data_IF_757539281304
#
_entry.id   IF_757539281304
#
_cell.length_a   1.000
_cell.length_b   1.000
_cell.length_c   1.000
_cell.angle_alpha   90.00
_cell.angle_beta   90.00
_cell.angle_gamma   90.00
#
_symmetry.space_group_name_H-M   'P 1'
#
loop_
_entity.id
_entity.type
_entity.pdbx_description
1 polymer ?
#
# COMPACT_ATOMS: atom_id res chain seq x y z
N UNK A 1 -21.66 12.31 -0.14
CA UNK A 1 -20.92 11.96 0.69
C UNK A 1 -20.58 12.23 1.98
N UNK A 2 -20.21 11.22 3.03
CA UNK A 2 -20.48 11.53 4.31
C UNK A 2 -18.79 11.50 4.94
N UNK A 3 -18.18 12.93 4.61
CA UNK A 3 -16.31 12.44 5.23
C UNK A 3 -16.58 11.60 6.98
N UNK A 4 -16.03 10.98 6.56
CA UNK A 4 -15.52 9.91 7.76
C UNK A 4 -13.94 9.84 8.22
N UNK A 5 -13.57 10.16 9.37
CA UNK A 5 -12.04 10.35 9.83
C UNK A 5 -12.51 9.27 11.35
N UNK A 6 -11.55 8.17 10.37
CA UNK A 6 -10.79 6.99 11.27
C UNK A 6 -9.97 7.98 11.85
N UNK A 7 -10.02 7.37 13.08
CA UNK A 7 -8.14 7.67 14.11
C UNK A 7 -8.37 6.32 14.72
N UNK A 8 -6.80 5.71 14.49
CA UNK A 8 -6.39 4.40 14.60
C UNK A 8 -4.91 4.72 15.57
N UNK A 9 -4.48 4.05 16.25
CA UNK A 9 -3.03 3.75 16.67
C UNK A 9 -2.87 2.07 17.15
N UNK A 10 -1.81 2.14 16.74
CA UNK A 10 -0.62 0.57 16.88
C UNK A 10 -1.21 -0.16 17.51
N UNK A 11 -1.15 0.15 18.84
CA UNK A 11 -1.44 -0.63 20.17
C UNK A 11 -3.04 -1.06 20.23
N UNK A 12 -3.99 -0.82 19.32
CA UNK A 12 -5.37 -0.71 19.54
C UNK A 12 -5.70 -2.59 18.67
N UNK A 13 -6.71 -2.83 19.64
CA UNK A 13 -7.33 -3.81 19.11
C UNK A 13 -8.43 -3.56 17.88
N UNK A 14 -7.95 -4.47 16.77
CA UNK A 14 -8.84 -4.14 16.02
C UNK A 14 -10.31 -4.33 15.49
N UNK A 15 -10.81 -5.66 16.29
CA UNK A 15 -12.33 -5.87 17.09
C UNK A 15 -12.63 -4.11 17.24
N UNK A 16 -11.91 -3.42 18.52
CA UNK A 16 -12.44 -2.59 18.81
C UNK A 16 -12.18 -0.70 17.81
N UNK A 17 -11.89 -1.32 17.20
CA UNK A 17 -11.31 -0.21 15.50
C UNK A 17 -12.65 -0.27 14.79
N UNK A 18 -12.69 -1.62 14.52
CA UNK A 18 -14.11 -1.95 13.74
C UNK A 18 -14.77 -1.67 14.59
N UNK A 19 -15.46 -2.04 15.60
CA UNK A 19 -16.62 -1.42 16.07
C UNK A 19 -16.78 0.36 16.06
N UNK A 20 -15.34 1.19 16.63
CA UNK A 20 -15.53 2.40 16.68
C UNK A 20 -16.32 2.99 15.20
N UNK A 21 -15.34 2.24 14.55
CA UNK A 21 -15.58 2.63 12.34
C UNK A 21 -17.16 2.73 12.36
N UNK A 22 -17.85 1.60 13.08
CA UNK A 22 -19.10 1.24 13.01
C UNK A 22 -19.72 1.77 13.43
N UNK A 23 -20.01 2.47 14.57
CA UNK A 23 -20.30 3.53 16.00
C UNK A 23 -20.09 4.75 15.25
N UNK A 24 -19.29 5.29 14.55
CA UNK A 24 -18.75 6.71 13.86
C UNK A 24 -19.94 6.47 12.49
N UNK A 25 -19.87 5.52 11.72
CA UNK A 25 -20.88 5.52 10.99
C UNK A 25 -22.19 5.83 10.98
N UNK A 26 -22.56 4.89 11.76
CA UNK A 26 -24.19 4.84 12.06
C UNK A 26 -24.37 6.27 12.63
N UNK A 27 -23.77 6.95 13.23
CA UNK A 27 -24.01 8.32 14.14
C UNK A 27 -24.25 8.99 12.77
N UNK A 28 -22.85 9.03 11.77
CA UNK A 28 -22.76 10.08 10.63
C UNK A 28 -24.28 9.53 9.34
N UNK A 29 -24.80 8.98 9.84
CA UNK A 29 -25.50 8.45 8.94
C UNK A 29 -26.81 9.28 9.26
N UNK A 30 -27.18 9.34 10.40
CA UNK A 30 -28.55 10.30 11.04
C UNK A 30 -28.10 11.72 9.92
N UNK A 31 -26.97 12.67 9.75
CA UNK A 31 -26.21 13.51 9.63
C UNK A 31 -26.02 13.60 7.48
N UNK A 32 -27.31 12.09 7.25
CA UNK A 32 -26.69 12.34 5.99
C UNK A 32 -27.77 13.33 4.93
N UNK A 33 -28.45 14.05 5.59
CA UNK A 33 -29.29 14.92 5.11
C UNK A 33 -28.76 16.23 4.55
N UNK A 34 -26.90 16.71 5.18
CA UNK A 34 -26.36 17.35 4.69
C UNK A 34 -25.32 17.63 3.42
N UNK A 35 -25.23 18.10 2.76
CA UNK A 35 -24.22 18.80 1.27
C UNK A 35 -22.86 18.38 1.85
N UNK A 36 -22.02 17.80 1.69
CA UNK A 36 -20.14 17.68 1.91
C UNK A 36 -19.67 18.72 2.15
N UNK A 37 -19.99 19.89 1.05
CA UNK A 37 -19.48 20.86 1.01
C UNK A 37 -19.77 21.74 2.31
N UNK A 38 -21.04 22.06 2.88
CA UNK A 38 -21.67 22.50 4.14
C UNK A 38 -21.15 21.68 5.20
N UNK A 39 -20.53 20.34 5.25
CA UNK A 39 -20.43 19.51 6.67
C UNK A 39 -18.61 20.29 6.58
N UNK A 40 -18.05 19.96 5.34
CA UNK A 40 -16.55 21.24 5.42
C UNK A 40 -16.12 22.23 5.39
N UNK A 41 -17.04 23.11 5.02
CA UNK A 41 -17.39 24.72 5.27
C UNK A 41 -17.26 24.43 6.96
N UNK A 42 -18.51 24.03 7.61
CA UNK A 42 -18.93 24.35 8.83
C UNK A 42 -17.51 23.46 9.85
N UNK A 43 -16.81 22.45 9.28
CA UNK A 43 -15.56 22.25 9.84
C UNK A 43 -14.13 23.01 9.93
N UNK A 44 -14.32 24.10 9.63
CA UNK A 44 -13.61 25.43 9.64
C UNK A 44 -12.52 25.07 8.18
N UNK A 45 -13.53 24.34 7.29
CA UNK A 45 -12.42 24.00 6.00
C UNK A 45 -12.74 25.24 5.36
N UNK A 46 -11.69 26.28 4.89
CA UNK A 46 -11.82 27.37 4.08
C UNK A 46 -12.33 27.12 2.76
N UNK A 47 -13.10 27.57 1.65
CA UNK A 47 -13.23 26.90 0.40
C UNK A 47 -12.70 26.34 -0.93
N UNK A 48 -11.29 26.07 -0.22
CA UNK A 48 -10.24 25.10 -0.72
C UNK A 48 -9.41 24.37 0.36
N UNK A 49 -10.17 24.13 1.28
CA UNK A 49 -9.62 23.46 2.46
C UNK A 49 -10.25 22.22 2.73
N UNK A 50 -9.47 20.49 2.50
CA UNK A 50 -10.19 19.27 2.76
C UNK A 50 -10.93 18.90 1.62
N UNK A 51 -10.62 17.93 0.82
CA UNK A 51 -11.44 17.24 -0.12
C UNK A 51 -10.52 16.06 0.11
N UNK A 52 -11.24 14.63 0.66
CA UNK A 52 -10.75 13.32 0.67
C UNK A 52 -10.53 13.12 -0.65
N UNK A 53 -9.57 12.47 -0.84
CA UNK A 53 -9.19 11.73 -2.02
C UNK A 53 -9.44 10.43 -2.68
N UNK A 54 -9.89 9.84 -1.59
CA UNK A 54 -10.95 8.52 -1.72
C UNK A 54 -12.31 8.19 -1.22
N UNK A 55 -12.64 7.64 -2.22
CA UNK A 55 -14.00 7.36 -2.24
C UNK A 55 -14.38 5.86 -1.75
N UNK A 56 -14.92 5.76 -0.02
CA UNK A 56 -15.10 4.29 -0.33
C UNK A 56 -17.15 4.00 -0.22
N UNK A 57 -16.98 3.11 -0.93
CA UNK A 57 -18.95 2.32 -0.93
C UNK A 57 -18.94 1.18 -0.78
N UNK A 58 -19.97 1.17 -0.06
CA UNK A 58 -20.33 -0.22 -0.01
C UNK A 58 -21.38 -0.63 -0.46
N UNK A 59 -21.25 -1.75 -1.43
CA UNK A 59 -22.43 -2.29 -1.93
C UNK A 59 -23.04 -3.25 -2.01
N UNK A 60 -24.29 -3.25 -0.89
CA UNK A 60 -24.19 -4.32 -0.03
C UNK A 60 -26.07 -4.35 -0.54
N UNK A 61 -26.41 -4.18 -1.53
CA UNK A 61 -27.81 -4.74 -2.13
C UNK A 61 -28.10 -5.62 -3.11
N UNK A 62 -29.19 -6.24 -3.35
CA UNK A 62 -29.33 -7.11 -4.23
C UNK A 62 -29.16 -6.93 -5.73
N UNK A 63 -28.26 -7.38 -6.54
CA UNK A 63 -27.57 -6.88 -8.02
C UNK A 63 -28.42 -8.27 -8.76
N UNK A 64 -28.42 -9.21 -7.76
CA UNK A 64 -28.34 -10.34 -8.81
C UNK A 64 -29.19 -10.65 -10.11
N UNK A 65 -29.22 -11.54 -11.04
CA UNK A 65 -30.66 -11.44 -12.18
C UNK A 65 -31.48 -11.68 -11.67
N UNK A 66 -31.51 -12.88 -10.66
CA UNK A 66 -32.42 -12.96 -9.95
C UNK A 66 -33.51 -12.02 -9.21
N UNK A 67 -32.99 -10.57 -9.13
CA UNK A 67 -33.83 -9.76 -8.82
C UNK A 67 -34.73 -8.44 -9.84
N UNK A 68 -33.87 -8.53 -10.53
CA UNK A 68 -34.27 -7.96 -11.66
C UNK A 68 -35.13 -9.07 -13.16
N UNK A 69 -35.40 -9.99 -12.10
CA UNK A 69 -35.82 -11.25 -13.56
C UNK A 69 -37.93 -10.88 -13.38
N UNK A 70 -38.64 -10.42 -14.34
CA UNK A 70 -40.02 -10.80 -13.77
C UNK A 70 -40.43 -11.86 -15.18
N UNK A 71 -41.61 -12.29 -14.86
CA UNK A 71 -42.00 -13.25 -15.67
C UNK A 71 -42.29 -13.06 -16.68
N UNK A 72 -42.25 -11.91 -17.69
CA UNK A 72 -42.43 -11.52 -18.54
C UNK A 72 -41.33 -10.31 -18.84
N UNK A 73 -40.21 -10.21 -18.24
CA UNK A 73 -39.20 -9.23 -18.95
C UNK A 73 -37.94 -9.65 -18.21
N UNK A 74 -36.90 -10.10 -19.23
CA UNK A 74 -35.92 -10.33 -18.81
C UNK A 74 -34.39 -9.28 -19.17
N UNK A 75 -33.79 -8.74 -17.84
CA UNK A 75 -32.76 -7.96 -18.22
C UNK A 75 -31.34 -8.97 -18.04
N UNK A 76 -31.13 -8.43 -19.61
CA UNK A 76 -29.46 -8.95 -19.95
C UNK A 76 -28.88 -8.68 -19.53
N UNK A 77 -27.53 -8.47 -20.04
CA UNK A 77 -26.20 -9.01 -19.00
C UNK A 77 -25.91 -7.06 -18.63
N UNK A 78 -26.05 -6.04 -17.73
CA UNK A 78 -25.30 -4.59 -17.30
C UNK A 78 -24.30 -4.71 -16.96
N UNK A 79 -23.65 -3.71 -17.76
CA UNK A 79 -22.23 -2.96 -17.29
C UNK A 79 -22.34 -1.49 -16.61
N UNK A 80 -22.51 -1.55 -15.23
CA UNK A 80 -22.23 0.00 -14.81
C UNK A 80 -20.71 0.37 -14.30
N UNK A 81 -20.83 1.70 -15.00
CA UNK A 81 -19.44 2.34 -14.86
C UNK A 81 -19.57 3.44 -14.50
N UNK A 82 -19.44 3.43 -12.66
CA UNK A 82 -19.73 4.79 -11.94
C UNK A 82 -18.18 5.33 -12.08
N UNK A 83 -18.93 6.64 -12.64
CA UNK A 83 -17.63 7.67 -12.95
C UNK A 83 -17.38 9.10 -11.73
N UNK A 84 -16.59 8.83 -10.83
CA UNK A 84 -16.17 9.77 -9.97
C UNK A 84 -15.83 10.53 -10.00
N UNK A 85 -15.29 12.00 -8.91
CA UNK A 85 -14.46 13.10 -9.44
C UNK A 85 -13.19 12.54 -8.13
N UNK A 86 -13.27 11.29 -7.33
CA UNK A 86 -12.20 11.83 -6.47
C UNK A 86 -11.58 10.29 -7.52
N UNK A 87 -10.01 10.73 -7.03
CA UNK A 87 -8.72 10.17 -7.21
C UNK A 87 -8.92 8.89 -7.38
N UNK A 88 -9.26 8.28 -5.90
CA UNK A 88 -9.52 6.72 -6.09
C UNK A 88 -10.43 6.42 -5.46
N UNK A 89 -11.38 5.23 -6.16
CA UNK A 89 -12.28 5.22 -5.57
C UNK A 89 -12.41 3.81 -5.53
N UNK A 90 -12.59 3.17 -3.97
CA UNK A 90 -12.94 1.91 -3.42
C UNK A 90 -14.23 1.37 -3.46
N UNK A 91 -14.94 0.39 -4.70
CA UNK A 91 -16.05 0.04 -3.99
C UNK A 91 -15.95 -1.60 -3.56
N UNK A 92 -16.23 -1.91 -2.39
CA UNK A 92 -16.58 -3.28 -1.82
C UNK A 92 -17.99 -3.67 -1.97
N UNK A 93 -17.77 -4.95 -2.59
CA UNK A 93 -19.41 -5.69 -3.46
C UNK A 93 -19.56 -7.30 -2.25
N UNK A 94 -20.13 -7.28 -1.30
CA UNK A 94 -20.55 -8.16 -0.60
C UNK A 94 -20.88 -9.40 -1.39
N UNK A 95 -20.43 -10.62 -1.15
CA UNK A 95 -21.20 -12.31 -2.21
C UNK A 95 -20.96 -13.00 -1.60
N UNK A 96 -20.93 -14.11 -2.15
CA UNK A 96 -19.85 -15.44 -2.39
C UNK A 96 -18.55 -15.48 -1.56
N UNK A 97 -18.23 -14.47 -2.27
CA UNK A 97 -16.96 -13.92 -2.54
C UNK A 97 -17.15 -12.36 -2.41
N UNK A 98 -16.04 -11.56 -1.50
CA UNK A 98 -15.74 -10.02 -1.37
C UNK A 98 -15.58 -9.79 -2.82
N UNK A 99 -15.97 -9.18 -3.73
CA UNK A 99 -15.11 -8.38 -4.59
C UNK A 99 -14.71 -7.26 -4.57
N UNK A 100 -13.98 -6.60 -4.68
CA UNK A 100 -13.54 -4.88 -4.49
C UNK A 100 -12.92 -4.60 -5.63
N UNK A 101 -13.28 -3.21 -5.85
CA UNK A 101 -13.51 -3.13 -7.23
C UNK A 101 -12.38 -1.18 -6.76
N UNK A 102 -11.69 -1.09 -7.66
CA UNK A 102 -11.07 -0.04 -7.72
C UNK A 102 -10.99 0.75 -9.06
N UNK A 103 -11.44 2.13 -8.95
CA UNK A 103 -11.32 3.08 -10.29
C UNK A 103 -10.56 4.39 -9.85
N UNK A 104 -9.08 4.46 -10.48
CA UNK A 104 -8.38 5.52 -10.25
C UNK A 104 -8.57 6.90 -11.37
N UNK A 105 -8.27 8.25 -10.94
CA UNK A 105 -7.94 9.37 -11.58
C UNK A 105 -7.14 9.07 -12.99
N UNK A 106 -7.45 8.81 -13.92
CA UNK A 106 -6.33 8.67 -15.02
C UNK A 106 -5.25 9.88 -14.99
N UNK A 107 -3.82 10.03 -14.96
CA UNK A 107 -2.90 11.00 -15.68
C UNK A 107 -3.06 11.70 -13.74
N UNK A 108 -3.45 10.94 -12.90
CA UNK A 108 -3.09 11.77 -11.29
C UNK A 108 -3.07 10.58 -10.32
N UNK A 109 -3.00 9.16 -10.51
CA UNK A 109 -2.84 8.07 -10.26
C UNK A 109 -2.18 7.16 -11.16
N UNK A 110 -0.82 6.71 -10.80
CA UNK A 110 -0.25 5.80 -11.32
C UNK A 110 -1.09 4.11 -11.24
N UNK A 111 -1.37 3.54 -12.52
CA UNK A 111 -2.04 2.31 -12.43
C UNK A 111 -1.10 1.16 -11.90
N UNK A 112 0.54 1.45 -11.52
CA UNK A 112 1.24 0.61 -10.98
C UNK A 112 0.95 0.64 -9.29
N UNK A 113 0.84 2.06 -8.84
CA UNK A 113 0.46 2.19 -7.49
C UNK A 113 -0.50 1.22 -6.94
N UNK A 114 -1.43 1.44 -7.94
CA UNK A 114 -3.18 0.48 -7.84
C UNK A 114 -3.08 -0.65 -7.72
N UNK A 115 -1.98 -1.39 -8.73
CA UNK A 115 -1.88 -2.45 -8.04
C UNK A 115 -1.58 -2.65 -7.62
N UNK A 116 -0.22 -2.01 -6.74
CA UNK A 116 0.49 -2.10 -5.71
C UNK A 116 -0.40 -2.53 -4.28
N UNK A 117 -1.56 -1.60 -4.11
CA UNK A 117 -2.24 -1.08 -3.33
C UNK A 117 -3.64 -1.97 -3.08
N UNK A 118 -3.57 -2.83 -4.39
CA UNK A 118 -4.17 -3.79 -4.69
C UNK A 118 -4.12 -4.95 -3.72
N UNK A 119 -2.82 -5.65 -3.97
CA UNK A 119 -2.38 -6.61 -3.18
C UNK A 119 -2.00 -6.29 -1.64
N UNK A 120 -2.04 -5.06 -1.58
CA UNK A 120 -1.69 -4.73 -0.04
C UNK A 120 -2.60 -4.73 0.54
N UNK A 121 -4.22 -4.26 0.21
CA UNK A 121 -5.19 -3.94 0.29
C UNK A 121 -5.86 -5.98 0.90
N UNK A 122 -5.68 -6.43 -0.08
CA UNK A 122 -6.27 -7.87 0.06
C UNK A 122 -5.48 -8.11 1.10
N UNK A 123 -4.02 -8.66 1.32
CA UNK A 123 -3.34 -8.87 2.32
C UNK A 123 -4.11 -8.16 3.69
N UNK A 124 -4.28 -7.23 3.86
CA UNK A 124 -4.91 -6.37 5.28
C UNK A 124 -5.77 -7.16 5.62
N UNK A 125 -6.85 -7.55 4.31
CA UNK A 125 -8.52 -8.40 4.71
C UNK A 125 -8.47 -9.94 4.94
N UNK A 126 -6.88 -10.05 4.62
CA UNK A 126 -6.35 -11.75 4.82
C UNK A 126 -6.36 -11.59 6.67
N UNK A 127 -5.20 -10.94 6.87
CA UNK A 127 -4.88 -10.56 8.04
C UNK A 127 -5.64 -10.23 9.34
N UNK A 128 -6.94 -9.66 8.75
CA UNK A 128 -7.90 -9.49 9.85
C UNK A 128 -8.93 -10.10 9.87
N UNK A 129 -9.31 -10.66 8.89
CA UNK A 129 -9.96 -12.37 8.88
C UNK A 129 -9.38 -13.33 9.33
N UNK A 130 -7.91 -13.32 9.54
CA UNK A 130 -7.28 -14.81 10.14
C UNK A 130 -6.88 -14.25 11.87
N UNK A 131 -7.50 -12.94 12.35
CA UNK A 131 -7.68 -12.96 13.64
C UNK A 131 -6.31 -12.10 14.04
N UNK A 132 -5.65 -11.58 13.14
CA UNK A 132 -4.75 -10.47 13.83
C UNK A 132 -5.19 -9.71 14.81
N UNK A 133 -4.94 -9.42 16.37
CA UNK A 133 -5.41 -8.80 17.18
C UNK A 133 -5.31 -7.38 17.15
N UNK A 134 -3.66 -6.87 17.06
CA UNK A 134 -3.73 -5.15 16.80
C UNK A 134 -3.54 -4.48 15.57
N UNK A 135 -4.00 -3.30 15.84
CA UNK A 135 -3.66 -2.86 14.30
C UNK A 135 -2.42 -2.87 13.87
N UNK A 136 -1.27 -3.13 14.96
CA UNK A 136 -0.10 -2.76 14.42
C UNK A 136 0.69 -3.99 13.90
N UNK A 137 -0.30 -5.09 13.76
CA UNK A 137 -0.06 -6.71 13.45
C UNK A 137 -0.32 -7.00 12.12
N UNK A 138 -1.35 -5.51 11.15
CA UNK A 138 -1.87 -5.42 9.91
C UNK A 138 -1.04 -4.90 8.97
N UNK A 139 0.27 -5.34 8.30
CA UNK A 139 0.52 -4.76 7.32
C UNK A 139 1.13 -4.70 6.13
N UNK A 140 -0.13 -5.76 5.44
CA UNK A 140 -0.21 -5.54 3.82
C UNK A 140 0.86 -6.22 3.34
N UNK A 141 2.00 -7.31 3.98
CA UNK A 141 2.75 -7.94 3.74
C UNK A 141 2.55 -9.47 3.83
N UNK A 142 2.34 -10.26 3.47
CA UNK A 142 2.06 -11.45 3.46
C UNK A 142 3.29 -12.17 3.94
N UNK A 143 3.23 -13.14 5.10
CA UNK A 143 4.52 -13.77 5.51
C UNK A 143 5.12 -15.00 4.41
N UNK A 144 4.61 -15.25 3.00
CA UNK A 144 5.10 -16.18 2.43
C UNK A 144 5.19 -15.22 1.16
N UNK A 145 4.89 -14.41 0.74
CA UNK A 145 5.41 -13.24 -0.30
C UNK A 145 6.78 -12.53 0.09
N UNK A 146 6.73 -12.00 1.58
CA UNK A 146 8.32 -11.82 2.16
C UNK A 146 9.35 -12.54 2.50
N UNK A 147 9.31 -14.25 2.55
CA UNK A 147 9.79 -15.01 2.42
C UNK A 147 10.19 -15.11 0.75
N UNK A 148 9.57 -14.96 -0.21
CA UNK A 148 9.97 -14.98 -1.67
C UNK A 148 10.92 -13.49 -1.94
N UNK A 149 10.20 -12.65 -1.36
CA UNK A 149 10.75 -11.16 -1.95
C UNK A 149 12.51 -11.47 -0.79
N UNK A 150 12.54 -11.50 0.34
CA UNK A 150 13.93 -11.69 0.54
C UNK A 150 14.83 -12.96 0.81
N UNK A 151 14.27 -14.07 -0.30
CA UNK A 151 15.18 -14.84 -0.80
C UNK A 151 15.68 -14.13 -2.38
N UNK A 152 14.75 -12.94 -3.06
CA UNK A 152 15.26 -12.27 -4.22
C UNK A 152 16.24 -10.87 -3.92
N UNK A 153 15.99 -10.96 -2.57
CA UNK A 153 17.05 -10.02 -2.05
C UNK A 153 18.73 -10.44 -2.10
N UNK A 154 18.36 -11.83 -1.17
CA UNK A 154 19.62 -12.21 -0.83
C UNK A 154 20.71 -12.76 -2.71
N UNK A 155 19.76 -12.76 -3.55
CA UNK A 155 20.34 -13.52 -4.62
C UNK A 155 20.66 -12.59 -5.65
N UNK A 156 21.20 -10.95 -4.86
CA UNK A 156 21.47 -10.31 -6.11
C UNK A 156 20.73 -9.78 -7.09
N UNK A 157 19.49 -9.02 -6.85
CA UNK A 157 18.43 -9.04 -7.92
C UNK A 157 19.52 -7.73 -8.89
N UNK A 158 18.77 -7.74 -10.39
CA UNK A 158 19.18 -7.13 -11.19
C UNK A 158 18.44 -4.85 -10.88
N UNK A 159 19.13 -4.34 -10.73
CA UNK A 159 18.54 -3.11 -10.47
C UNK A 159 18.82 -2.24 -11.67
N UNK A 160 17.76 -1.41 -11.96
CA UNK A 160 17.39 -0.79 -13.17
C UNK A 160 17.07 0.28 -13.03
N UNK A 161 17.65 1.50 -13.48
CA UNK A 161 17.49 2.87 -13.25
C UNK A 161 17.06 3.76 -14.48
N UNK A 162 16.53 4.97 -14.67
CA UNK A 162 16.07 6.26 -16.03
C UNK A 162 17.95 6.32 -16.38
N UNK A 163 18.48 6.72 -15.41
CA UNK A 163 19.81 7.24 -15.67
C UNK A 163 21.17 6.29 -15.11
N UNK A 164 21.93 6.03 -16.34
CA UNK A 164 22.82 5.07 -15.68
C UNK A 164 23.80 5.51 -14.37
N UNK A 165 24.03 6.90 -14.82
CA UNK A 165 24.79 7.45 -13.27
C UNK A 165 24.62 7.10 -12.29
N UNK A 166 23.07 6.48 -11.88
CA UNK A 166 22.47 5.63 -10.61
C UNK A 166 22.70 4.70 -10.49
N UNK A 167 23.40 3.80 -11.85
CA UNK A 167 23.88 2.37 -11.65
C UNK A 167 25.51 2.04 -11.48
N UNK A 168 25.61 3.19 -11.08
CA UNK A 168 27.62 3.06 -10.60
C UNK A 168 27.82 2.34 -9.83
N UNK A 169 27.00 2.13 -8.75
CA UNK A 169 27.05 1.39 -7.56
C UNK A 169 26.86 0.04 -7.86
N UNK A 170 25.71 0.09 -8.16
CA UNK A 170 24.89 -1.51 -8.72
C UNK A 170 25.99 -2.37 -9.85
N UNK A 171 26.49 -1.83 -10.42
CA UNK A 171 27.32 -2.36 -11.54
C UNK A 171 28.78 -3.02 -10.59
N UNK A 172 28.96 -2.51 -10.01
CA UNK A 172 30.29 -3.14 -8.95
C UNK A 172 29.70 -3.96 -7.39
N UNK A 173 28.43 -3.92 -7.56
CA UNK A 173 28.10 -4.79 -6.48
C UNK A 173 27.20 -5.60 -6.92
N UNK A 174 27.40 -6.64 -6.75
CA UNK A 174 26.90 -8.35 -7.08
C UNK A 174 26.25 -8.94 -5.83
N UNK A 175 25.61 -7.98 -4.37
CA UNK A 175 25.68 -8.43 -3.41
C UNK A 175 23.68 -8.78 -3.12
N UNK A 176 23.68 -8.88 -1.54
CA UNK A 176 22.12 -8.51 -1.12
C UNK A 176 21.56 -7.44 -1.72
N UNK A 177 20.62 -6.82 -1.76
CA UNK A 177 19.76 -5.20 -1.86
C UNK A 177 18.48 -5.40 -1.46
N UNK A 178 17.87 -4.57 -0.79
CA UNK A 178 16.97 -4.54 -0.11
C UNK A 178 16.22 -3.21 -0.24
N UNK A 179 14.79 -3.39 -0.72
CA UNK A 179 13.56 -2.08 -0.62
C UNK A 179 13.23 -2.07 0.73
N UNK A 180 13.53 -1.12 1.74
CA UNK A 180 12.64 -0.90 3.34
C UNK A 180 11.91 0.32 3.21
N UNK A 181 10.59 0.32 4.33
CA UNK A 181 10.60 1.41 4.86
C UNK A 181 10.75 2.51 5.60
N UNK A 182 10.20 3.08 6.31
CA UNK A 182 10.54 4.16 7.03
C UNK A 182 11.17 3.34 8.61
N UNK A 183 10.46 2.20 8.92
CA UNK A 183 10.65 0.94 9.79
C UNK A 183 11.37 -0.24 9.54
N UNK A 184 12.13 0.34 8.38
CA UNK A 184 13.30 -0.91 8.17
C UNK A 184 12.54 -2.52 7.73
N UNK A 185 11.37 -1.95 7.30
CA UNK A 185 10.37 -3.66 7.30
C UNK A 185 10.97 -3.77 5.07
N UNK A 186 11.14 -4.55 5.35
CA UNK A 186 10.73 -5.27 3.30
C UNK A 186 9.59 -4.47 3.28
N UNK A 187 10.20 -3.77 1.47
CA UNK A 187 8.41 -3.16 1.01
C UNK A 187 8.16 -4.69 0.22
N UNK A 188 6.77 -4.70 -0.56
CA UNK A 188 6.48 -5.72 -1.11
C UNK A 188 6.67 -4.94 -2.39
N UNK A 189 6.37 -6.21 -3.38
CA UNK A 189 6.07 -5.45 -5.56
C UNK A 189 4.84 -4.37 -5.24
N UNK A 190 5.93 -3.00 -6.15
CA UNK A 190 5.37 -1.85 -6.45
C UNK A 190 5.10 -1.19 -4.96
N UNK A 191 5.80 -1.08 -4.17
CA UNK A 191 6.02 -0.46 -3.13
C UNK A 191 6.77 0.22 -2.85
N UNK A 192 7.32 1.92 -3.07
CA UNK A 192 8.37 2.27 -2.80
C UNK A 192 9.42 2.58 -1.52
N UNK A 193 10.39 2.25 -1.66
CA UNK A 193 10.77 2.20 -0.39
C UNK A 193 12.37 2.67 -0.27
N UNK A 194 13.44 2.97 0.92
CA UNK A 194 14.62 3.49 0.76
C UNK A 194 15.70 1.82 0.33
N UNK A 195 16.52 2.06 -0.65
CA UNK A 195 17.35 0.92 -0.59
C UNK A 195 18.75 1.15 0.34
N UNK A 196 18.74 -0.40 0.67
CA UNK A 196 19.90 -0.71 1.46
C UNK A 196 20.51 -2.07 0.61
N UNK A 197 22.06 -1.94 1.12
CA UNK A 197 22.73 -3.23 0.54
C UNK A 197 23.27 -4.25 1.87
N UNK A 198 23.33 -5.16 1.60
CA UNK A 198 23.53 -6.21 3.03
C UNK A 198 25.22 -6.45 3.10
N UNK A 199 26.05 -6.03 3.94
CA UNK A 199 27.65 -6.40 4.14
C UNK A 199 27.80 -6.71 4.93
N UNK A 200 28.83 -8.16 5.19
CA UNK A 200 29.58 -7.76 6.77
C UNK A 200 30.31 -7.05 7.20
N UNK A 201 30.63 -5.62 6.79
CA UNK A 201 31.80 -4.70 6.70
C UNK A 201 31.41 -3.85 5.74
N UNK A 202 31.40 -2.30 6.18
CA UNK A 202 31.28 -1.04 5.01
C UNK A 202 32.61 -1.09 4.23
N UNK A 203 33.90 -2.14 4.25
CA UNK A 203 34.75 -2.36 3.36
C UNK A 203 34.61 -3.24 2.62
N UNK A 204 33.89 -3.99 2.74
CA UNK A 204 32.82 -5.06 1.43
C UNK A 204 32.34 -4.61 0.23
N UNK A 205 31.96 -3.09 0.80
CA UNK A 205 31.02 -2.22 -0.36
C UNK A 205 32.31 -1.81 -1.28
N UNK A 206 31.78 -2.01 -2.98
CA UNK A 206 32.40 -1.01 -3.85
C UNK A 206 32.29 0.47 -3.63
N UNK A 207 33.10 1.22 -2.36
CA UNK A 207 32.80 2.12 -2.12
C UNK A 207 33.74 2.77 -1.42
N UNK A 208 34.36 4.34 -1.59
CA UNK A 208 35.50 4.92 -0.88
C UNK A 208 35.26 6.21 -0.48
N UNK A 209 35.86 6.59 1.12
CA UNK A 209 36.05 7.90 0.97
C UNK A 209 34.85 8.41 1.81
N UNK A 210 34.00 9.81 1.53
CA UNK A 210 33.31 10.24 2.46
C UNK A 210 31.79 9.65 2.65
N UNK A 211 31.80 8.80 1.45
CA UNK A 211 30.82 8.22 0.81
C UNK A 211 30.52 6.71 1.77
N UNK A 212 31.72 5.83 2.20
CA UNK A 212 31.76 5.20 2.69
C UNK A 212 31.46 5.01 4.57
N UNK A 213 32.13 6.40 4.85
CA UNK A 213 31.70 6.84 5.70
C UNK A 213 30.54 6.93 6.45
N UNK A 214 30.10 7.85 5.33
CA UNK A 214 28.26 7.85 5.47
C UNK A 214 27.42 6.92 5.60
N UNK A 215 27.46 5.67 4.81
CA UNK A 215 26.92 4.26 4.43
C UNK A 215 27.14 3.98 5.89
N UNK A 216 28.55 3.62 6.81
CA UNK A 216 28.62 3.42 8.01
C UNK A 216 28.11 4.03 8.80
N UNK A 217 27.77 5.39 9.08
CA UNK A 217 27.17 5.71 10.14
C UNK A 217 25.42 5.73 9.58
N UNK A 218 24.81 5.40 9.01
CA UNK A 218 23.80 5.24 8.68
C UNK A 218 23.37 3.72 8.74
N UNK A 219 24.69 2.94 9.78
CA UNK A 219 24.42 1.11 9.23
C UNK A 219 22.97 0.67 10.12
N UNK A 220 22.32 -0.37 9.95
CA UNK A 220 21.32 -0.81 10.48
C UNK A 220 21.09 -2.41 10.72
N UNK A 221 20.35 -3.12 11.71
CA UNK A 221 20.65 -4.30 11.95
C UNK A 221 19.13 -4.74 11.15
N UNK A 222 19.36 -5.97 10.40
CA UNK A 222 18.25 -6.39 9.56
C UNK A 222 17.53 -6.88 10.63
N UNK A 223 15.68 -6.46 10.72
CA UNK A 223 14.90 -6.41 11.53
C UNK A 223 14.18 -7.95 10.87
N UNK A 224 14.67 -8.91 9.96
CA UNK A 224 14.19 -9.50 9.39
C UNK A 224 15.55 -10.95 9.02
N UNK A 225 15.40 -12.35 8.95
CA UNK A 225 16.29 -12.80 8.83
C UNK A 225 17.08 -12.84 7.40
N UNK A 226 18.87 -12.15 7.73
CA UNK A 226 19.23 -11.96 6.35
C UNK A 226 20.36 -13.20 7.00
N UNK A 227 21.48 -13.30 5.78
CA UNK A 227 23.17 -13.81 6.25
C UNK A 227 23.52 -12.83 6.42
N UNK A 228 23.48 -11.61 6.24
CA UNK A 228 24.27 -10.84 6.66
C UNK A 228 23.99 -9.54 7.59
N UNK A 229 25.27 -9.34 8.65
CA UNK A 229 24.39 -8.55 10.14
C UNK A 229 24.23 -7.22 9.89
N UNK A 230 24.28 -6.33 8.77
CA UNK A 230 24.68 -5.30 8.70
C UNK A 230 23.74 -4.73 7.40
N UNK A 231 22.90 -3.74 7.62
CA UNK A 231 22.79 -3.23 6.19
C UNK A 231 22.72 -1.48 5.93
N UNK A 232 23.35 -1.37 4.88
CA UNK A 232 23.91 0.04 4.79
C UNK A 232 23.00 0.87 3.43
N UNK A 233 22.73 1.89 3.87
CA UNK A 233 21.86 3.03 3.33
C UNK A 233 22.63 3.21 1.53
N UNK A 234 21.87 3.10 0.72
CA UNK A 234 22.46 3.75 -0.45
C UNK A 234 22.13 5.50 -0.75
N UNK A 235 20.89 5.62 -0.05
CA UNK A 235 20.74 7.34 -0.22
C UNK A 235 19.44 6.87 -1.43
N UNK A 236 19.26 5.76 -2.12
CA UNK A 236 18.40 5.87 -3.22
C UNK A 236 17.10 5.40 -2.47
N UNK A 237 15.90 5.79 -3.76
CA UNK A 237 14.47 4.90 -3.57
C UNK A 237 14.30 4.34 -4.68
N UNK A 238 13.45 3.36 -4.12
CA UNK A 238 13.37 1.71 -5.59
C UNK A 238 12.13 1.81 -5.02
N UNK A 239 11.62 0.53 -5.74
CA UNK A 239 10.77 -0.43 -5.61
C UNK A 239 10.87 -1.72 -6.27
N UNK A 240 10.47 -2.66 -5.74
CA UNK A 240 10.49 -3.80 -6.48
C UNK A 240 9.78 -3.90 -8.08
N UNK A 241 9.85 -4.67 -9.10
CA UNK A 241 9.25 -4.94 -10.37
C UNK A 241 8.84 -6.13 -10.24
N UNK A 242 9.45 -6.89 -10.02
CA UNK A 242 9.71 -8.15 -9.62
C UNK A 242 10.11 -9.17 -8.62
N UNK A 243 10.10 -9.96 -8.01
CA UNK A 243 11.39 -11.20 -7.15
C UNK A 243 12.82 -10.72 -7.32
N UNK A 244 13.30 -10.25 -8.16
CA UNK A 244 14.31 -10.61 -8.66
C UNK A 244 14.93 -8.62 -9.61
N UNK A 245 14.08 -8.05 -9.66
CA UNK A 245 14.26 -6.85 -10.17
C UNK A 245 13.36 -5.62 -9.39
N UNK A 246 14.73 -4.72 -9.13
CA UNK A 246 14.15 -3.34 -8.37
C UNK A 246 14.51 -2.50 -8.97
N UNK A 247 13.73 -1.37 -9.37
CA UNK A 247 13.94 -0.23 -9.87
C UNK A 247 13.71 0.61 -9.64
N UNK A 248 15.03 1.75 -9.37
CA UNK A 248 15.57 3.13 -8.55
C UNK A 248 14.38 4.12 -9.37
N UNK A 249 13.51 5.15 -8.42
CA UNK A 249 12.83 6.09 -8.51
C UNK A 249 13.93 7.36 -8.49
N UNK A 250 13.25 8.42 -8.99
CA UNK A 250 13.82 10.03 -9.33
C UNK A 250 12.92 10.54 -7.93
#
# INVERSE_FOLDING_TARGET
TLPMRVRMGDDQPVESLMGRIQTDGFSAIEHSGLATTHILESAGGGKNRAQFDVLFILENYPLGPEFLTSKNLRIGSFASHERTNYRLTVVAIPGERLTVRFSSMTGVVDPAWVSAFMGLFRTALHQVASGHRLVAEVDGVDTTELADLLRGAENAPTVEAEHEDQLEFFEKFRGPVFVLDEKSRPCPIGVPGHIHVAADSVSDLPVDGEWAQWMAEGEIEPGFPSAHRHLYPTGDVGMWTSRDSIKLLD
#
